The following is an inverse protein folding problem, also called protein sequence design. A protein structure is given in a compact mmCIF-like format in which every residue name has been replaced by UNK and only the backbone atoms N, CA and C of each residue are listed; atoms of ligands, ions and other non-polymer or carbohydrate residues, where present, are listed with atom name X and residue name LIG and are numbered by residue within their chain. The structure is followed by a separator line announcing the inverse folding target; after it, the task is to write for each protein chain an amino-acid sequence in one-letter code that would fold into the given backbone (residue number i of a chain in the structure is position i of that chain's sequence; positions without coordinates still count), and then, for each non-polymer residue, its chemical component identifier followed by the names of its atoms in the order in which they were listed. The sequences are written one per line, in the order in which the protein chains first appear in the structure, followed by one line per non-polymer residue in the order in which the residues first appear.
data_IF_924615478718
#
_entry.id   IF_924615478718
#
_cell.length_a   1.000
_cell.length_b   1.000
_cell.length_c   1.000
_cell.angle_alpha   90.00
_cell.angle_beta   90.00
_cell.angle_gamma   90.00
#
_symmetry.space_group_name_H-M   'P 1'
#
loop_
_entity.id
_entity.type
_entity.pdbx_description
1 polymer ?
#
# COMPACT_ATOMS: atom_id res chain seq x y z
N UNK A 1 -33.13 -7.88 -7.08
CA UNK A 1 -32.77 -7.89 -6.14
C UNK A 1 -31.69 -6.99 -6.33
N UNK A 2 -31.56 -6.08 -4.53
CA UNK A 2 -30.71 -4.98 -5.24
C UNK A 2 -28.96 -5.30 -5.19
N UNK A 3 -28.55 -4.45 -5.41
CA UNK A 3 -26.78 -5.14 -5.50
C UNK A 3 -25.99 -4.26 -4.71
N UNK A 4 -25.07 -4.14 -3.92
CA UNK A 4 -24.62 -3.71 -3.14
C UNK A 4 -22.42 -4.28 -3.42
N UNK A 5 -21.99 -2.93 -3.32
CA UNK A 5 -20.59 -2.97 -2.93
C UNK A 5 -19.87 -3.26 -2.16
N UNK A 6 -18.96 -3.89 -1.26
CA UNK A 6 -18.82 -4.25 -0.27
C UNK A 6 -17.30 -3.32 -0.37
N UNK A 7 -16.59 -3.03 1.18
CA UNK A 7 -15.61 -2.46 1.00
C UNK A 7 -15.12 -2.50 2.52
N UNK A 8 -14.00 -2.99 2.46
CA UNK A 8 -12.68 -3.88 3.68
C UNK A 8 -11.76 -3.64 3.37
N UNK A 9 -11.37 -2.65 4.23
CA UNK A 9 -9.82 -2.82 4.39
C UNK A 9 -8.97 -3.09 5.82
N UNK A 10 -7.14 -3.47 4.97
CA UNK A 10 -6.60 -4.17 6.42
C UNK A 10 -5.68 -2.95 6.05
N UNK A 11 -4.62 -2.83 7.11
CA UNK A 11 -3.50 -2.09 7.39
C UNK A 11 -2.09 -2.64 6.83
N UNK A 12 -2.02 -3.88 6.85
CA UNK A 12 -0.63 -4.20 6.61
C UNK A 12 -1.21 -5.98 5.89
N UNK A 13 0.34 -6.43 5.61
CA UNK A 13 -0.25 -8.03 4.78
C UNK A 13 0.03 -8.74 5.80
N UNK A 14 0.87 -8.82 7.17
CA UNK A 14 0.35 -9.58 8.24
C UNK A 14 -1.20 -9.73 8.91
N UNK A 15 -1.64 -8.66 8.53
CA UNK A 15 -3.18 -8.68 9.31
C UNK A 15 -4.15 -9.31 8.27
N UNK A 16 -3.59 -9.38 6.95
CA UNK A 16 -4.46 -10.68 5.82
C UNK A 16 -3.97 -12.11 5.97
N UNK A 17 -3.28 -12.31 6.71
CA UNK A 17 -2.45 -14.11 6.92
C UNK A 17 -3.04 -14.32 8.66
N UNK A 18 -3.61 -12.87 9.22
CA UNK A 18 -4.39 -12.76 11.02
C UNK A 18 -5.68 -13.22 11.06
N UNK A 19 -6.68 -13.30 9.68
CA UNK A 19 -7.79 -13.50 9.47
C UNK A 19 -9.31 -12.37 10.14
N UNK A 20 -9.08 -12.65 11.51
CA UNK A 20 -9.91 -12.07 12.03
C UNK A 20 -10.81 -10.79 11.78
N UNK A 21 -10.09 -10.19 11.98
CA UNK A 21 -10.54 -8.85 11.48
C UNK A 21 -10.67 -8.36 10.13
N UNK A 22 -10.45 -9.00 8.84
CA UNK A 22 -11.07 -8.87 7.51
C UNK A 22 -11.90 -9.53 7.38
N UNK A 23 -11.87 -11.16 7.92
CA UNK A 23 -13.57 -11.87 7.88
C UNK A 23 -14.57 -10.97 8.74
N UNK A 24 -14.25 -10.81 9.55
CA UNK A 24 -15.44 -9.76 10.47
C UNK A 24 -16.30 -8.73 9.96
N UNK A 25 -14.99 -8.33 8.79
CA UNK A 25 -15.84 -7.17 8.39
C UNK A 25 -16.59 -7.73 7.06
N UNK A 26 -16.20 -8.21 6.82
CA UNK A 26 -17.09 -9.00 4.99
C UNK A 26 -17.87 -9.93 5.50
N UNK A 27 -18.36 -10.47 6.74
CA UNK A 27 -19.25 -11.03 7.08
C UNK A 27 -20.51 -10.33 7.66
N UNK A 28 -20.05 -8.93 8.28
CA UNK A 28 -20.45 -7.45 8.98
C UNK A 28 -20.91 -6.78 7.35
N UNK A 29 -20.55 -7.16 6.73
CA UNK A 29 -21.18 -6.32 5.04
C UNK A 29 -22.44 -7.38 4.38
N UNK A 30 -21.74 -8.64 4.56
CA UNK A 30 -22.80 -9.63 3.37
C UNK A 30 -23.96 -9.82 4.63
N UNK A 31 -24.00 -9.93 6.15
CA UNK A 31 -25.22 -9.87 7.09
C UNK A 31 -26.20 -8.86 6.65
N UNK A 32 -25.19 -7.28 6.51
CA UNK A 32 -26.15 -6.15 6.52
C UNK A 32 -26.96 -5.94 5.13
N UNK A 33 -26.15 -6.39 3.64
CA UNK A 33 -27.13 -6.35 2.85
C UNK A 33 -27.61 -7.07 2.61
N UNK A 34 -27.99 -8.21 3.15
CA UNK A 34 -28.98 -9.31 3.33
C UNK A 34 -30.22 -8.89 4.16
N UNK A 35 -30.06 -8.23 5.37
CA UNK A 35 -30.98 -7.20 6.15
C UNK A 35 -31.87 -6.33 5.35
N UNK A 36 -31.02 -5.57 4.19
CA UNK A 36 -31.54 -4.79 3.50
C UNK A 36 -32.26 -5.08 2.20
N UNK A 37 -32.62 -6.82 1.93
CA UNK A 37 -32.88 -7.59 1.00
C UNK A 37 -32.30 -7.59 -0.36
N UNK A 38 -31.20 -7.34 -0.09
CA UNK A 38 -29.86 -7.44 -1.33
C UNK A 38 -29.03 -8.41 -1.18
N UNK A 39 -28.25 -8.55 -2.21
CA UNK A 39 -26.40 -9.07 -1.94
C UNK A 39 -25.30 -8.48 -2.64
N UNK A 40 -24.55 -8.89 -1.59
CA UNK A 40 -23.02 -8.26 -2.22
C UNK A 40 -22.28 -8.86 -3.83
N UNK A 41 -22.66 -7.76 -4.51
CA UNK A 41 -21.59 -8.55 -5.86
C UNK A 41 -20.43 -8.35 -5.89
N UNK A 42 -19.88 -8.05 -5.01
CA UNK A 42 -18.23 -7.79 -5.02
C UNK A 42 -17.72 -7.45 -3.58
N UNK A 43 -16.43 -7.84 -2.85
CA UNK A 43 -16.25 -7.05 -1.74
C UNK A 43 -14.73 -6.38 -2.29
N UNK A 44 -14.52 -4.95 -2.46
CA UNK A 44 -13.39 -4.82 -2.74
C UNK A 44 -12.34 -4.78 -1.39
N UNK A 45 -11.06 -5.29 -1.30
CA UNK A 45 -10.64 -5.22 -0.45
C UNK A 45 -9.48 -3.95 -0.42
N UNK A 46 -8.83 -3.28 0.39
CA UNK A 46 -7.82 -2.19 0.09
C UNK A 46 -6.87 -2.45 1.06
N UNK A 47 -5.61 -2.48 0.98
CA UNK A 47 -4.75 -2.60 1.77
C UNK A 47 -4.04 -0.74 1.97
N UNK A 48 -4.34 -0.04 2.53
CA UNK A 48 -3.91 1.06 2.74
C UNK A 48 -4.24 1.33 4.06
N UNK A 49 -3.22 1.95 4.67
CA UNK A 49 -3.38 2.79 5.90
C UNK A 49 -4.82 3.78 6.25
N UNK A 50 -5.59 3.72 7.16
CA UNK A 50 -6.75 4.69 6.56
C UNK A 50 -6.35 6.14 6.83
N UNK A 51 -5.11 6.64 7.68
CA UNK A 51 -4.46 8.09 7.00
C UNK A 51 -4.18 8.60 5.80
N UNK A 52 -3.83 7.60 4.67
CA UNK A 52 -3.77 7.49 3.14
C UNK A 52 -4.57 7.67 2.33
N UNK A 53 -6.04 7.15 3.05
CA UNK A 53 -7.39 7.24 2.14
C UNK A 53 -7.46 8.46 1.94
N UNK A 54 -7.18 9.24 0.89
CA UNK A 54 -7.48 10.72 0.51
C UNK A 54 -8.42 10.32 -0.61
N UNK A 55 -9.19 11.75 -1.08
CA UNK A 55 -10.82 11.72 -1.90
C UNK A 55 -9.99 11.07 -3.10
N UNK A 56 -8.81 12.15 -3.62
CA UNK A 56 -8.02 11.65 -4.92
C UNK A 56 -6.82 10.38 -4.99
N UNK A 57 -7.41 9.44 -3.96
CA UNK A 57 -6.68 8.16 -4.50
C UNK A 57 -7.69 7.18 -5.17
N UNK A 58 -6.50 6.73 -6.14
CA UNK A 58 -6.86 5.61 -7.46
C UNK A 58 -7.83 4.76 -6.73
N UNK A 59 -7.71 4.26 -5.63
CA UNK A 59 -8.55 3.22 -5.38
C UNK A 59 -9.74 3.75 -4.70
N UNK A 60 -9.90 5.47 -4.13
CA UNK A 60 -11.22 5.47 -3.72
C UNK A 60 -12.21 5.64 -4.75
N UNK A 61 -11.49 6.97 -6.18
CA UNK A 61 -12.22 6.88 -7.65
C UNK A 61 -12.85 5.91 -8.15
N UNK A 62 -11.62 4.42 -7.80
CA UNK A 62 -12.29 3.10 -8.81
C UNK A 62 -13.51 2.55 -8.17
N UNK A 63 -13.44 2.63 -6.73
CA UNK A 63 -14.67 2.13 -6.09
C UNK A 63 -16.11 3.05 -6.59
N UNK A 64 -15.90 4.56 -6.51
CA UNK A 64 -16.72 4.78 -6.58
C UNK A 64 -17.76 4.65 -8.49
N UNK A 65 -16.60 4.48 -8.95
CA UNK A 65 -16.65 4.90 -10.24
C UNK A 65 -17.33 3.16 -10.87
N UNK A 66 -16.69 1.95 -10.04
CA UNK A 66 -17.08 0.80 -10.19
C UNK A 66 -18.46 0.61 -9.91
N UNK A 67 -18.72 1.49 -8.59
CA UNK A 67 -20.52 1.21 -8.04
C UNK A 67 -21.28 1.68 -9.27
N UNK A 68 -20.95 3.06 -9.33
CA UNK A 68 -21.79 4.02 -10.83
C UNK A 68 -22.36 3.33 -11.52
N UNK A 69 -21.48 2.16 -12.47
CA UNK A 69 -21.19 1.83 -13.36
C UNK A 69 -22.41 0.48 -13.26
N UNK A 70 -22.12 -0.07 -12.16
CA UNK A 70 -22.73 -1.37 -11.67
C UNK A 70 -24.19 -1.17 -10.97
N UNK A 71 -24.69 0.16 -10.71
CA UNK A 71 -26.01 0.86 -10.16
C UNK A 71 -26.11 0.04 -8.98
N UNK A 72 -24.90 0.32 -7.74
CA UNK A 72 -24.38 -0.39 -7.13
C UNK A 72 -24.52 0.49 -5.63
N UNK A 73 -25.34 0.39 -4.38
CA UNK A 73 -24.39 1.01 -3.28
C UNK A 73 -23.73 0.62 -2.80
N UNK A 74 -22.58 1.33 -1.63
CA UNK A 74 -21.45 1.05 -0.86
C UNK A 74 -21.53 0.59 0.47
N UNK A 75 -21.44 -0.45 0.88
CA UNK A 75 -21.40 -0.97 2.48
C UNK A 75 -20.18 -0.98 3.13
N UNK A 76 -20.26 -0.57 4.03
CA UNK A 76 -18.43 -0.44 5.03
C UNK A 76 -19.32 -1.50 6.54
N UNK A 77 -17.98 -1.90 7.02
CA UNK A 77 -18.76 -2.21 8.06
C UNK A 77 -18.63 -0.83 8.86
N UNK A 78 -17.44 -0.25 9.30
CA UNK A 78 -17.83 0.98 10.18
C UNK A 78 -16.72 2.22 9.01
N UNK A 79 -16.88 3.58 9.57
CA UNK A 79 -16.64 4.98 8.85
C UNK A 79 -15.16 5.12 9.03
N UNK A 80 -14.21 4.74 10.11
CA UNK A 80 -13.05 4.29 9.59
C UNK A 80 -11.98 3.33 8.48
N UNK A 81 -13.04 2.65 8.48
CA UNK A 81 -12.57 1.64 6.64
C UNK A 81 -12.11 2.84 5.60
N UNK A 82 -13.27 3.93 5.58
CA UNK A 82 -13.42 4.77 4.39
C UNK A 82 -11.93 5.90 4.39
N UNK A 83 -12.23 6.52 5.55
CA UNK A 83 -10.93 7.27 6.07
C UNK A 83 -10.92 7.19 8.05
N UNK A 84 -9.57 8.16 8.48
CA UNK A 84 -9.56 8.59 9.49
C UNK A 84 -9.01 9.93 9.55
N UNK A 85 -9.37 10.63 8.42
CA UNK A 85 -9.26 12.41 8.07
C UNK A 85 -10.59 12.41 8.22
N UNK A 86 -11.13 13.67 8.85
CA UNK A 86 -12.73 14.06 9.16
C UNK A 86 -12.74 15.12 7.94
N UNK A 87 -12.00 15.76 7.72
CA UNK A 87 -12.05 16.43 6.19
C UNK A 87 -12.49 15.78 4.51
N UNK A 88 -11.47 14.08 5.36
CA UNK A 88 -11.33 13.28 3.80
C UNK A 88 -13.12 12.88 4.03
N UNK A 89 -12.74 12.38 5.12
CA UNK A 89 -14.90 12.06 5.37
C UNK A 89 -15.94 12.68 4.62
N UNK A 90 -15.71 14.01 5.23
CA UNK A 90 -16.71 14.84 4.81
C UNK A 90 -16.81 15.63 2.87
N UNK A 91 -15.25 15.09 2.50
CA UNK A 91 -15.09 15.49 1.02
C UNK A 91 -16.24 14.10 -0.05
N UNK A 92 -15.66 13.21 0.90
CA UNK A 92 -16.15 11.63 0.38
C UNK A 92 -17.75 11.73 0.61
N UNK A 93 -18.39 12.20 1.88
CA UNK A 93 -19.69 11.87 1.45
C UNK A 93 -20.15 13.30 0.73
N UNK A 94 -19.86 14.62 0.72
CA UNK A 94 -20.08 15.29 -0.36
C UNK A 94 -20.14 14.51 -2.20
N UNK A 95 -18.69 14.05 -2.27
CA UNK A 95 -18.97 13.45 -3.83
C UNK A 95 -19.78 12.35 -4.16
N UNK A 96 -20.20 11.61 -2.69
CA UNK A 96 -20.91 10.79 -2.82
C UNK A 96 -22.58 11.19 -2.87
N UNK A 97 -22.46 12.30 -2.73
CA UNK A 97 -23.96 12.71 -2.92
C UNK A 97 -24.00 13.70 -3.79
N UNK A 98 -23.41 13.91 -4.74
CA UNK A 98 -23.05 14.60 -5.83
C UNK A 98 -22.87 13.55 -7.14
N UNK A 99 -22.54 12.36 -6.65
CA UNK A 99 -22.83 11.28 -8.52
C UNK A 99 -23.67 10.11 -7.62
N UNK A 100 -24.69 10.40 -6.39
CA UNK A 100 -25.64 9.78 -6.22
C UNK A 100 -25.62 8.16 -5.43
N UNK A 101 -24.55 7.87 -5.12
CA UNK A 101 -24.18 6.96 -4.19
C UNK A 101 -24.06 7.08 -2.92
N UNK A 102 -25.26 6.14 -2.55
CA UNK A 102 -25.51 5.84 -0.67
C UNK A 102 -24.28 5.12 -0.32
N UNK A 103 -24.05 5.36 0.70
CA UNK A 103 -22.98 4.81 1.58
C UNK A 103 -23.36 4.36 3.19
N UNK A 104 -23.53 2.83 2.85
CA UNK A 104 -24.10 2.04 4.17
C UNK A 104 -23.04 1.58 5.40
N UNK A 105 -23.17 2.11 6.15
CA UNK A 105 -22.61 1.71 7.82
C UNK A 105 -23.32 0.53 8.57
N UNK A 106 -23.27 -0.60 8.25
CA UNK A 106 -23.31 -1.81 8.67
C UNK A 106 -23.31 -1.78 10.33
N UNK A 107 -22.32 -1.65 10.68
CA UNK A 107 -22.77 -1.20 12.00
C UNK A 107 -23.55 -0.16 12.82
N UNK A 108 -23.98 0.58 12.20
CA UNK A 108 -24.82 1.29 13.03
C UNK A 108 -25.74 1.24 11.79
N UNK A 109 -26.51 0.36 10.55
CA UNK A 109 -27.71 0.21 10.14
C UNK A 109 -28.05 1.28 9.81
N UNK A 110 -27.65 1.88 9.26
CA UNK A 110 -27.67 3.75 8.22
C UNK A 110 -26.83 4.26 7.27
N UNK A 111 -26.91 4.83 6.35
CA UNK A 111 -26.78 5.80 5.28
C UNK A 111 -25.90 6.56 5.79
N UNK A 112 -24.36 7.10 5.32
CA UNK A 112 -24.02 8.13 5.33
C UNK A 112 -24.63 9.64 5.33
N UNK A 113 -25.68 9.43 4.01
CA UNK A 113 -26.67 10.49 3.64
C UNK A 113 -27.31 10.77 4.81
N UNK A 114 -28.13 9.67 5.32
CA UNK A 114 -28.97 9.65 6.29
C UNK A 114 -28.79 10.41 7.72
N UNK A 115 -27.60 10.75 8.05
CA UNK A 115 -27.05 11.39 9.07
C UNK A 115 -27.10 12.89 8.85
N UNK A 116 -27.57 13.15 10.17
CA UNK A 116 -27.28 15.40 9.67
C UNK A 116 -25.80 15.60 10.02
N UNK A 117 -25.59 16.70 9.86
CA UNK A 117 -24.00 17.26 9.27
C UNK A 117 -23.30 16.90 11.16
N UNK A 118 -23.69 17.41 12.13
CA UNK A 118 -24.08 17.48 13.27
C UNK A 118 -23.23 15.69 13.32
N UNK A 119 -23.96 14.39 13.85
CA UNK A 119 -23.77 12.85 13.68
C UNK A 119 -22.85 12.68 13.06
N UNK A 120 -22.58 13.21 11.83
CA UNK A 120 -21.05 12.79 10.97
C UNK A 120 -20.56 13.11 11.75
N UNK A 121 -20.16 14.52 12.09
CA UNK A 121 -19.42 15.21 12.00
C UNK A 121 -18.36 14.35 13.63
N UNK A 122 -19.49 14.12 14.13
CA UNK A 122 -19.31 13.59 15.81
C UNK A 122 -18.30 11.90 15.63
N UNK A 123 -18.91 11.30 14.12
CA UNK A 123 -18.58 10.23 13.97
C UNK A 123 -17.31 10.23 13.50
N UNK A 124 -17.08 11.53 12.85
CA UNK A 124 -15.65 11.36 12.29
C UNK A 124 -14.68 11.74 13.04
N UNK A 125 -15.23 12.50 14.11
CA UNK A 125 -14.38 12.80 15.29
C UNK A 125 -14.04 11.36 15.82
N UNK A 126 -14.90 10.86 16.49
CA UNK A 126 -14.77 9.68 17.29
C UNK A 126 -13.62 8.78 16.82
N UNK A 127 -13.72 8.71 15.26
CA UNK A 127 -12.37 7.70 14.62
C UNK A 127 -11.55 8.40 14.24
N UNK A 128 -11.14 9.60 14.31
CA UNK A 128 -9.84 10.71 14.72
C UNK A 128 -9.28 9.82 16.10
N UNK A 129 -10.32 10.25 16.93
CA UNK A 129 -9.90 10.26 18.22
C UNK A 129 -9.42 8.55 18.92
N UNK A 130 -9.85 7.95 17.94
CA UNK A 130 -9.64 6.49 18.33
C UNK A 130 -8.16 6.00 17.79
N UNK A 131 -7.96 6.60 16.77
CA UNK A 131 -6.47 6.53 16.36
C UNK A 131 -5.50 7.12 17.01
N UNK A 132 -5.73 8.61 17.48
CA UNK A 132 -4.86 9.25 18.37
C UNK A 132 -4.99 8.67 19.88
N UNK A 133 -5.62 7.55 20.30
CA UNK A 133 -5.62 7.22 21.82
C UNK A 133 -4.96 5.61 21.19
N UNK A 134 -5.33 5.19 19.87
CA UNK A 134 -4.26 3.90 19.84
C UNK A 134 -2.40 4.10 19.75
N UNK A 135 -2.44 5.39 18.93
CA UNK A 135 -1.21 5.96 18.89
C UNK A 135 -0.28 6.31 20.35
N UNK A 136 -1.09 6.82 21.20
CA UNK A 136 -0.58 7.28 22.56
C UNK A 136 -0.54 5.98 23.48
N UNK A 137 -1.32 5.05 23.41
CA UNK A 137 -1.26 4.16 23.74
C UNK A 137 -0.13 2.95 23.49
N UNK A 138 -0.06 3.19 22.37
CA UNK A 138 1.60 2.43 21.46
C UNK A 138 2.91 3.20 22.05
N UNK A 139 2.57 4.43 22.11
CA UNK A 139 4.07 5.15 22.49
C UNK A 139 3.94 5.05 24.00
N UNK A 140 3.25 4.72 24.53
CA UNK A 140 3.46 4.52 26.11
C UNK A 140 3.66 2.99 26.50
N UNK A 141 3.15 2.02 25.41
CA UNK A 141 3.44 0.50 25.72
C UNK A 141 5.44 0.53 25.16
N UNK A 142 5.36 1.64 23.81
CA UNK A 142 6.93 1.09 23.40
C UNK A 142 7.76 1.92 24.99
N UNK A 143 7.16 2.68 25.57
CA UNK A 143 8.37 3.80 26.28
C UNK A 143 8.15 3.05 27.57
N UNK A 144 7.80 1.93 28.40
CA UNK A 144 7.26 1.26 29.33
C UNK A 144 8.06 -0.09 28.99
N UNK A 145 8.08 -0.66 27.65
CA UNK A 145 8.95 -1.66 27.13
C UNK A 145 10.48 -1.19 26.66
N UNK A 146 11.20 -0.29 26.79
CA UNK A 146 12.28 0.29 26.74
C UNK A 146 13.29 -1.32 27.63
N UNK A 147 12.74 -1.72 28.59
CA UNK A 147 13.21 -2.99 29.24
C UNK A 147 12.79 -4.50 29.05
N UNK A 148 11.79 -4.60 27.72
CA UNK A 148 10.94 -5.88 28.05
C UNK A 148 10.82 -6.25 26.19
N UNK A 149 11.12 -5.37 25.70
CA UNK A 149 10.56 -5.91 24.14
C UNK A 149 12.11 -6.17 23.17
N UNK A 150 12.59 -7.39 23.22
CA UNK A 150 13.87 -7.83 22.80
C UNK A 150 14.78 -6.65 22.87
N UNK A 151 16.15 -7.31 23.00
CA UNK A 151 17.67 -6.92 23.11
C UNK A 151 17.36 -5.36 22.42
N UNK A 152 17.88 -4.23 22.70
CA UNK A 152 17.87 -2.84 22.75
C UNK A 152 19.31 -3.51 21.58
N UNK A 153 18.91 -3.58 20.19
CA UNK A 153 20.03 -3.46 19.25
C UNK A 153 20.53 -2.38 19.29
N UNK A 154 21.91 -2.27 19.78
CA UNK A 154 22.71 -1.14 19.29
C UNK A 154 22.14 -0.82 17.83
N UNK A 155 21.99 0.41 17.92
CA UNK A 155 21.37 1.46 16.70
C UNK A 155 22.82 1.11 15.63
N UNK A 156 24.09 0.79 15.94
CA UNK A 156 25.22 0.66 14.82
C UNK A 156 25.07 -0.82 14.75
N UNK A 157 24.80 -1.69 15.63
CA UNK A 157 24.36 -3.13 15.59
C UNK A 157 23.32 -3.38 14.22
N UNK A 158 21.99 -2.65 14.52
CA UNK A 158 21.06 -2.94 13.74
C UNK A 158 21.34 -2.54 12.27
N UNK A 159 21.88 -1.45 12.18
CA UNK A 159 22.47 -0.49 10.88
C UNK A 159 23.32 -1.20 10.31
N UNK A 160 24.33 -1.97 10.97
CA UNK A 160 25.45 -3.45 10.74
C UNK A 160 24.85 -4.36 10.10
N UNK A 161 23.84 -5.11 10.60
CA UNK A 161 23.08 -6.02 10.48
C UNK A 161 22.19 -5.35 9.04
N UNK A 162 21.82 -4.44 9.08
CA UNK A 162 20.78 -4.08 7.81
C UNK A 162 21.91 -4.19 6.59
N UNK A 163 23.10 -3.46 6.67
CA UNK A 163 23.91 -3.40 5.53
C UNK A 163 24.23 -4.84 5.11
N UNK A 164 24.58 -6.09 6.14
CA UNK A 164 24.78 -7.53 5.86
C UNK A 164 23.92 -7.93 4.78
N UNK A 165 22.42 -7.59 5.52
CA UNK A 165 21.53 -8.19 4.90
C UNK A 165 21.27 -7.81 3.08
N UNK A 166 21.56 -6.26 2.75
CA UNK A 166 21.37 -5.94 1.85
C UNK A 166 22.94 -6.49 0.86
N UNK A 167 23.62 -6.43 1.60
CA UNK A 167 24.98 -7.03 0.63
C UNK A 167 24.76 -8.44 0.40
N UNK A 168 24.29 -9.58 1.45
CA UNK A 168 23.57 -11.24 1.07
C UNK A 168 23.02 -10.67 -0.51
N UNK A 169 21.66 -10.07 -0.22
CA UNK A 169 20.66 -10.23 -1.10
C UNK A 169 21.26 -9.01 -2.34
N UNK A 170 22.30 -8.41 -2.37
CA UNK A 170 22.65 -8.14 -3.53
C UNK A 170 23.83 -9.03 -4.20
N UNK A 171 24.38 -9.93 -3.29
CA UNK A 171 25.52 -10.77 -4.02
C UNK A 171 24.54 -12.16 -4.45
N UNK A 172 23.26 -12.62 -3.59
CA UNK A 172 22.60 -13.27 -4.05
C UNK A 172 22.02 -13.22 -5.66
N UNK A 173 21.41 -11.82 -5.68
CA UNK A 173 21.00 -11.45 -7.33
C UNK A 173 22.07 -10.93 -8.18
N UNK A 174 23.44 -10.93 -7.86
CA UNK A 174 24.38 -10.93 -8.71
C UNK A 174 24.99 -12.33 -9.10
N UNK A 175 24.63 -13.18 -8.18
CA UNK A 175 25.01 -14.31 -8.71
C UNK A 175 23.92 -15.22 -9.83
N UNK A 176 22.83 -14.69 -9.58
CA UNK A 176 21.38 -15.46 -10.23
C UNK A 176 21.33 -14.61 -11.76
N UNK A 177 21.88 -13.79 -11.93
CA UNK A 177 22.41 -12.97 -13.21
C UNK A 177 23.86 -13.19 -13.57
N UNK A 178 25.11 -13.33 -14.24
CA UNK A 178 25.74 -12.90 -14.38
C UNK A 178 26.21 -11.84 -15.41
N UNK A 179 26.01 -10.63 -14.52
CA UNK A 179 25.68 -9.49 -14.83
C UNK A 179 27.37 -8.85 -15.25
N UNK A 180 28.29 -8.96 -15.19
CA UNK A 180 29.50 -9.26 -15.17
C UNK A 180 29.76 -9.43 -16.46
N UNK A 181 29.14 -10.53 -16.79
CA UNK A 181 29.38 -11.18 -18.55
C UNK A 181 28.33 -10.27 -19.37
N UNK A 182 27.12 -10.24 -18.91
CA UNK A 182 26.30 -9.11 -19.70
C UNK A 182 26.51 -7.72 -19.99
N UNK A 183 27.71 -7.10 -18.93
CA UNK A 183 27.96 -5.56 -19.19
C UNK A 183 29.19 -5.73 -20.38
N UNK A 184 30.14 -6.88 -19.86
CA UNK A 184 30.78 -6.86 -21.27
C UNK A 184 30.67 -7.12 -22.18
N UNK A 185 29.63 -8.35 -22.37
CA UNK A 185 29.35 -8.81 -23.70
C UNK A 185 28.31 -7.30 -24.76
N UNK A 186 27.77 -6.65 -23.60
CA UNK A 186 27.12 -5.19 -24.07
C UNK A 186 28.11 -4.33 -24.79
N UNK A 187 29.59 -4.78 -24.13
CA UNK A 187 30.68 -2.99 -24.62
C UNK A 187 31.24 -3.55 -25.16
N UNK A 188 31.70 -5.46 -26.07
CA UNK A 188 32.14 -5.75 -27.40
C UNK A 188 30.94 -5.71 -28.32
N UNK A 189 29.71 -5.66 -27.85
CA UNK A 189 29.12 -5.33 -28.99
C UNK A 189 28.51 -3.99 -29.64
N UNK A 190 28.89 -3.06 -28.46
CA UNK A 190 28.51 -1.65 -29.12
C UNK A 190 29.55 -1.00 -29.61
N UNK A 191 29.80 -0.61 -30.47
CA UNK A 191 31.16 0.26 -31.25
C UNK A 191 31.43 1.23 -30.44
N UNK A 192 30.90 1.86 -29.97
CA UNK A 192 31.03 3.11 -28.72
C UNK A 192 30.32 2.93 -27.62
N UNK A 193 30.92 2.08 -26.77
CA UNK A 193 30.38 1.58 -25.38
C UNK A 193 30.14 2.86 -24.47
N UNK A 194 28.93 3.27 -24.21
CA UNK A 194 28.48 4.42 -23.22
C UNK A 194 27.57 3.77 -22.22
N UNK A 195 27.51 4.07 -20.76
CA UNK A 195 26.75 3.85 -19.50
C UNK A 195 25.15 3.90 -20.38
N UNK A 196 24.80 4.94 -20.89
CA UNK A 196 23.33 4.78 -21.51
C UNK A 196 23.31 3.68 -22.26
N UNK A 197 23.76 3.60 -23.22
CA UNK A 197 23.55 2.21 -24.08
C UNK A 197 23.96 0.98 -23.90
N UNK A 198 24.51 0.84 -22.60
CA UNK A 198 24.80 -0.02 -21.83
C UNK A 198 23.26 -0.72 -21.00
N UNK A 199 22.68 0.52 -20.47
CA UNK A 199 21.47 0.39 -19.83
C UNK A 199 20.83 0.03 -21.28
N UNK A 200 20.18 0.76 -22.16
CA UNK A 200 19.52 0.27 -22.93
C UNK A 200 19.51 -1.04 -23.42
N UNK A 201 20.41 -1.16 -23.45
CA UNK A 201 20.99 -3.26 -23.91
C UNK A 201 20.37 -3.78 -22.71
N UNK A 202 20.89 -3.60 -21.81
CA UNK A 202 19.99 -4.45 -20.80
C UNK A 202 18.66 -4.29 -20.06
N UNK A 203 18.08 -3.30 -20.92
CA UNK A 203 17.20 -3.44 -20.92
C UNK A 203 16.29 -3.66 -21.92
N UNK A 204 16.38 -3.98 -22.75
CA UNK A 204 16.33 -4.45 -24.06
C UNK A 204 16.55 -5.95 -24.03
N UNK A 205 16.65 -6.57 -23.11
CA UNK A 205 17.52 -8.01 -22.69
C UNK A 205 15.94 -8.36 -21.19
N UNK A 206 15.08 -7.57 -21.03
CA UNK A 206 14.32 -7.32 -19.75
C UNK A 206 15.42 -8.06 -18.82
N UNK A 207 16.19 -7.80 -18.46
CA UNK A 207 16.79 -7.42 -17.24
C UNK A 207 16.70 -6.09 -16.68
N UNK A 208 16.11 -6.48 -15.24
CA UNK A 208 16.16 -5.47 -14.45
C UNK A 208 17.12 -5.58 -12.78
N UNK A 209 17.29 -3.82 -12.28
CA UNK A 209 18.00 -4.17 -11.19
C UNK A 209 17.55 -4.61 -9.96
N UNK A 210 18.02 -4.74 -9.01
CA UNK A 210 17.67 -5.51 -8.11
C UNK A 210 16.35 -5.35 -7.06
N UNK A 211 15.78 -4.09 -7.70
CA UNK A 211 14.76 -3.22 -7.40
C UNK A 211 13.70 -3.59 -8.01
N UNK A 212 13.82 -4.36 -8.99
CA UNK A 212 12.62 -4.60 -10.58
C UNK A 212 12.82 -3.46 -11.47
N UNK A 213 13.63 -2.24 -11.21
CA UNK A 213 13.56 -1.00 -11.92
C UNK A 213 14.16 -1.47 -13.38
N UNK A 214 13.86 -0.29 -14.00
CA UNK A 214 14.46 -0.37 -15.64
C UNK A 214 16.18 -0.05 -15.53
N UNK A 215 16.89 -0.48 -15.78
CA UNK A 215 18.71 0.15 -16.12
C UNK A 215 18.92 1.82 -16.34
N UNK A 216 18.98 2.28 -15.76
CA UNK A 216 20.11 3.47 -15.56
C UNK A 216 21.07 4.00 -16.17
N UNK A 217 21.67 4.60 -16.79
CA UNK A 217 23.14 4.92 -16.69
C UNK A 217 24.04 5.20 -14.99
N UNK A 218 23.06 5.95 -14.39
CA UNK A 218 23.73 5.78 -12.87
C UNK A 218 23.41 4.08 -12.35
N UNK A 219 22.59 3.07 -12.72
CA UNK A 219 22.84 2.12 -11.86
C UNK A 219 23.75 1.39 -12.88
N UNK A 220 23.96 1.02 -13.88
CA UNK A 220 24.98 0.22 -15.07
C UNK A 220 26.47 1.40 -13.83
N UNK A 221 26.73 2.38 -13.55
CA UNK A 221 28.28 2.60 -13.08
C UNK A 221 28.11 2.40 -11.58
N UNK A 222 26.99 2.60 -11.00
CA UNK A 222 27.00 1.97 -9.86
C UNK A 222 26.96 0.73 -9.85
N UNK A 223 27.10 -0.27 -10.37
CA UNK A 223 27.42 -2.06 -10.27
C UNK A 223 28.98 -1.82 -10.67
N UNK A 224 29.11 -1.17 -11.91
CA UNK A 224 30.67 -1.27 -12.08
C UNK A 224 31.59 -1.39 -11.18
N UNK A 225 31.23 0.01 -10.21
CA UNK A 225 31.95 0.51 -9.01
C UNK A 225 31.72 -0.55 -8.37
N UNK A 226 30.65 -1.21 -8.26
CA UNK A 226 30.30 -2.58 -7.00
C UNK A 226 31.16 -3.66 -7.16
N UNK A 227 31.68 -3.82 -8.65
CA UNK A 227 32.36 -5.22 -9.39
C UNK A 227 33.67 -4.71 -9.10
N UNK A 228 34.23 -3.73 -8.41
CA UNK A 228 35.65 -2.79 -8.27
C UNK A 228 36.23 -2.34 -9.30
N UNK A 229 35.38 -1.65 -10.18
CA UNK A 229 35.80 -0.87 -11.53
C UNK A 229 35.49 0.36 -11.02
N UNK A 230 36.94 1.42 -11.44
CA UNK A 230 36.77 2.83 -10.88
C UNK A 230 35.37 3.05 -12.35
N UNK A 231 35.97 3.18 -13.29
CA UNK A 231 34.66 3.81 -14.65
C UNK A 231 34.54 2.32 -15.62
N UNK A 232 33.45 2.76 -16.10
CA UNK A 232 33.72 2.37 -17.83
C UNK A 232 34.80 1.94 -18.51
N UNK A 233 35.73 2.91 -18.22
CA UNK A 233 37.36 2.63 -19.18
C UNK A 233 37.96 1.70 -18.85
N UNK A 234 37.84 1.35 -17.11
CA UNK A 234 38.36 0.17 -16.69
C UNK A 234 37.90 -1.41 -17.33
N UNK A 235 37.12 -1.19 -17.61
CA UNK A 235 36.11 -2.78 -18.38
C UNK A 235 36.29 -2.72 -19.84
N UNK A 236 36.87 -1.69 -20.71
CA UNK A 236 37.22 -2.14 -22.01
C UNK A 236 39.04 -1.69 -22.32
#
# INVERSE_FOLDING_TARGET
MKKYQGLARVSTKAQLNKGNSLFDQCESIKAYAKQLGGEVSEIIQIQVSGSKMKLNSSVLQKVFLTAKEAGSEIILSKLDRLSRDELALHQIKQVANEIGIQIHLAGLGKTIQEMSSMEFSMLAMFAQHERENLISRVRAASKKSKGSFGRIIDPKEAIQKSIEKRRRLANEWRSQIDLLAEIKNAIELLKKPTLERIAQMLNGRSLTTIRGNSWSKAHVLVQIRAMGFKNLKALT
#
